data_IF_484227736750
#
_entry.id   IF_484227736750
#
_cell.length_a   1.000
_cell.length_b   1.000
_cell.length_c   1.000
_cell.angle_alpha   90.00
_cell.angle_beta   90.00
_cell.angle_gamma   90.00
#
_symmetry.space_group_name_H-M   'P 1'
#
loop_
_entity.id
_entity.type
_entity.pdbx_description
1 polymer ?
#
# COMPACT_ATOMS: atom_id res chain seq x y z
N UNK A 1 44.49 -41.96 -6.02
CA UNK A 1 44.07 -40.40 -5.77
C UNK A 1 42.70 -40.07 -5.42
N UNK A 2 42.35 -39.66 -4.41
CA UNK A 2 40.62 -39.21 -3.99
C UNK A 2 40.88 -37.88 -4.02
N UNK A 3 39.63 -36.96 -4.91
CA UNK A 3 39.68 -35.73 -4.89
C UNK A 3 38.42 -35.28 -3.94
N UNK A 4 39.02 -34.83 -3.02
CA UNK A 4 37.58 -34.40 -1.70
C UNK A 4 37.55 -33.32 -2.33
N UNK A 5 35.91 -33.33 -2.80
CA UNK A 5 34.95 -32.19 -3.40
C UNK A 5 34.36 -31.81 -2.07
N UNK A 6 35.17 -30.30 -1.96
CA UNK A 6 34.69 -29.16 -1.02
C UNK A 6 33.45 -28.91 -1.68
N UNK A 7 32.48 -29.14 -0.72
CA UNK A 7 30.64 -28.11 -1.11
C UNK A 7 31.20 -26.95 -0.23
N UNK A 8 31.71 -25.72 -0.66
CA UNK A 8 31.19 -24.36 -0.21
C UNK A 8 29.92 -24.72 -0.56
N UNK A 9 28.46 -24.57 0.73
CA UNK A 9 27.61 -23.96 1.16
C UNK A 9 27.95 -22.43 1.57
N UNK A 10 27.52 -21.89 0.03
CA UNK A 10 26.72 -20.71 0.62
C UNK A 10 25.40 -20.23 1.16
N UNK A 11 25.85 -20.68 2.27
CA UNK A 11 24.32 -19.83 3.65
C UNK A 11 24.13 -18.83 3.12
N UNK A 12 23.02 -18.58 2.61
CA UNK A 12 22.16 -17.62 2.14
C UNK A 12 21.23 -16.96 3.51
N UNK A 13 22.02 -16.66 4.41
CA UNK A 13 20.94 -16.11 5.53
C UNK A 13 20.28 -15.68 4.85
N UNK A 14 18.63 -15.58 4.93
CA UNK A 14 18.22 -14.67 5.38
C UNK A 14 18.15 -13.26 5.43
N UNK A 15 18.18 -12.16 5.57
CA UNK A 15 18.27 -11.42 5.89
C UNK A 15 17.03 -10.49 7.07
N UNK A 16 17.12 -11.04 7.91
CA UNK A 16 16.08 -10.38 9.25
C UNK A 16 16.20 -8.88 9.28
N UNK A 17 15.14 -8.77 8.30
CA UNK A 17 15.32 -7.12 8.59
C UNK A 17 14.69 -6.97 9.89
N UNK A 18 15.53 -5.99 10.79
CA UNK A 18 14.74 -5.66 11.88
C UNK A 18 14.04 -4.75 11.83
N UNK A 19 12.60 -4.87 12.58
CA UNK A 19 11.45 -4.20 12.25
C UNK A 19 11.24 -2.98 13.25
N UNK A 20 10.34 -2.07 13.51
CA UNK A 20 9.58 -1.33 14.43
C UNK A 20 9.35 -2.18 15.83
N UNK A 21 8.47 -2.85 16.08
CA UNK A 21 8.50 -3.89 17.16
C UNK A 21 9.82 -4.66 18.11
N UNK A 22 11.01 -4.97 17.24
CA UNK A 22 11.97 -5.47 17.55
C UNK A 22 12.77 -4.28 18.11
N UNK A 23 12.63 -2.99 17.60
CA UNK A 23 13.69 -2.31 18.04
C UNK A 23 12.77 -1.43 19.67
N UNK A 24 11.95 -1.51 19.25
CA UNK A 24 10.76 -1.48 20.83
C UNK A 24 11.03 -2.34 22.10
N UNK A 25 11.25 -3.36 21.37
CA UNK A 25 11.25 -4.60 22.86
C UNK A 25 12.91 -4.80 23.21
N UNK A 26 13.93 -4.36 22.42
CA UNK A 26 15.40 -4.28 22.75
C UNK A 26 15.09 -2.96 23.69
N UNK A 27 14.49 -1.76 23.04
CA UNK A 27 14.49 -0.21 23.89
C UNK A 27 14.37 -1.01 25.52
N UNK A 28 13.20 -1.47 25.44
CA UNK A 28 12.36 -1.90 26.69
C UNK A 28 13.30 -2.74 27.96
N UNK A 29 13.62 -3.72 27.10
CA UNK A 29 14.68 -4.27 27.54
C UNK A 29 15.84 -3.52 27.84
N UNK A 30 16.20 -2.44 27.85
CA UNK A 30 17.44 -1.81 28.20
C UNK A 30 18.74 -2.04 26.65
N UNK A 31 18.55 -2.76 26.09
CA UNK A 31 19.60 -3.35 25.28
C UNK A 31 19.63 -1.84 24.01
N UNK A 32 20.16 -0.63 24.77
CA UNK A 32 19.83 0.45 23.76
C UNK A 32 21.11 0.37 22.52
N UNK A 33 22.04 0.07 22.88
CA UNK A 33 22.60 -0.45 21.54
C UNK A 33 22.14 -1.12 20.48
N UNK A 34 21.40 -2.25 21.09
CA UNK A 34 20.71 -2.98 20.33
C UNK A 34 19.41 -2.01 19.32
N UNK A 35 18.92 -1.52 20.51
CA UNK A 35 17.80 -0.47 19.70
C UNK A 35 17.68 0.69 19.07
N UNK A 36 18.83 1.20 19.29
CA UNK A 36 19.55 2.32 18.79
C UNK A 36 20.03 2.08 16.58
N UNK A 37 20.42 0.36 16.97
CA UNK A 37 20.62 -0.22 15.64
C UNK A 37 19.33 -0.16 14.66
N UNK A 38 18.86 -0.88 15.11
CA UNK A 38 17.25 -1.49 15.11
C UNK A 38 16.26 0.04 14.00
N UNK A 39 16.55 1.07 15.31
CA UNK A 39 16.07 2.18 14.99
C UNK A 39 16.79 2.89 13.98
N UNK A 40 17.60 2.94 13.91
CA UNK A 40 18.75 3.71 12.73
C UNK A 40 18.11 2.97 11.47
N UNK A 41 18.15 1.52 11.28
CA UNK A 41 18.30 0.67 9.98
C UNK A 41 16.66 1.10 9.35
N UNK A 42 15.70 1.81 10.07
CA UNK A 42 14.24 2.31 10.00
C UNK A 42 14.45 3.84 9.15
N UNK A 43 15.29 4.58 9.51
CA UNK A 43 15.29 6.10 8.78
C UNK A 43 15.33 5.67 7.69
N UNK A 44 15.89 5.08 6.77
CA UNK A 44 15.53 5.17 4.96
C UNK A 44 14.23 4.92 4.51
N UNK A 45 13.47 4.18 5.80
CA UNK A 45 12.39 4.07 5.45
C UNK A 45 11.21 5.32 6.02
N UNK A 46 11.75 6.37 6.48
CA UNK A 46 11.09 7.76 6.52
C UNK A 46 10.54 7.70 7.78
N UNK A 47 10.61 6.69 8.63
CA UNK A 47 9.65 5.97 10.33
C UNK A 47 10.30 7.43 11.26
N UNK A 48 8.91 8.00 11.36
CA UNK A 48 9.04 9.03 12.65
C UNK A 48 9.23 8.71 13.43
N UNK A 49 8.46 7.40 14.13
CA UNK A 49 8.78 7.08 15.44
C UNK A 49 10.12 6.33 15.68
N UNK A 50 10.81 5.75 15.05
CA UNK A 50 12.27 5.39 15.04
C UNK A 50 13.23 6.62 15.16
N UNK A 51 12.74 7.75 14.33
CA UNK A 51 13.77 9.00 14.39
C UNK A 51 13.21 9.99 15.46
N UNK A 52 11.78 9.70 16.30
CA UNK A 52 11.66 10.32 17.99
C UNK A 52 12.60 9.59 18.68
N UNK A 53 12.24 7.90 18.58
CA UNK A 53 13.35 7.20 19.68
C UNK A 53 14.51 7.65 19.67
N UNK A 54 15.49 7.47 18.77
CA UNK A 54 16.72 8.24 18.41
C UNK A 54 16.47 8.90 19.46
N UNK A 55 15.84 10.04 18.79
CA UNK A 55 16.06 11.44 20.16
C UNK A 55 16.20 11.90 21.40
N UNK A 56 14.88 10.67 21.67
CA UNK A 56 14.71 10.27 23.30
C UNK A 56 15.95 9.98 23.86
N UNK A 57 16.54 9.12 23.22
CA UNK A 57 18.10 8.12 23.90
C UNK A 57 18.92 9.03 23.58
N UNK A 58 19.21 9.93 22.77
CA UNK A 58 20.32 10.82 22.99
C UNK A 58 19.79 11.85 23.47
N UNK A 59 19.09 12.41 23.56
CA UNK A 59 18.31 13.13 24.93
C UNK A 59 18.58 12.71 26.24
N UNK A 60 18.39 11.49 26.91
CA UNK A 60 18.49 11.25 28.23
C UNK A 60 19.67 10.01 28.31
N UNK A 61 20.38 10.17 27.43
CA UNK A 61 21.40 9.34 27.37
C UNK A 61 21.73 8.07 27.63
N UNK A 62 20.79 7.43 27.10
CA UNK A 62 20.25 5.98 26.87
C UNK A 62 21.24 4.99 26.22
N UNK A 63 22.25 4.23 26.55
CA UNK A 63 23.01 3.60 26.00
C UNK A 63 24.60 4.42 25.66
N UNK A 64 24.26 5.67 25.86
CA UNK A 64 25.66 6.40 25.35
C UNK A 64 25.25 7.97 26.72
N UNK A 65 26.10 8.99 26.43
CA UNK A 65 26.35 9.74 26.72
C UNK A 65 24.94 10.99 26.39
N UNK A 66 24.27 11.49 27.31
CA UNK A 66 23.35 12.74 26.85
C UNK A 66 24.37 13.50 25.67
N UNK A 67 23.15 13.96 24.56
CA UNK A 67 23.97 14.30 23.41
C UNK A 67 22.48 15.46 22.86
N UNK A 68 22.07 16.54 23.36
CA UNK A 68 21.06 17.41 23.27
C UNK A 68 21.11 17.48 21.64
N UNK A 69 22.57 17.91 21.37
CA UNK A 69 22.57 18.50 19.69
C UNK A 69 22.11 17.20 18.95
N UNK A 70 22.40 16.51 18.78
CA UNK A 70 21.97 14.77 17.97
C UNK A 70 20.54 14.88 18.31
N UNK A 71 19.87 14.99 20.17
CA UNK A 71 18.75 14.77 20.02
C UNK A 71 17.92 15.95 19.37
N UNK A 72 18.37 17.33 19.27
CA UNK A 72 17.71 18.16 18.11
C UNK A 72 17.38 17.78 17.06
N UNK A 73 18.66 17.44 16.85
CA UNK A 73 18.21 16.91 14.60
C UNK A 73 17.63 15.58 14.95
N UNK A 74 17.15 15.16 15.96
CA UNK A 74 16.63 13.50 15.28
C UNK A 74 14.96 14.43 16.08
N UNK A 75 14.73 15.05 16.70
CA UNK A 75 13.60 15.50 17.10
C UNK A 75 13.47 16.54 15.56
N UNK A 76 14.42 17.47 15.00
CA UNK A 76 13.34 17.94 13.86
C UNK A 76 13.57 16.82 12.52
N UNK A 77 14.19 15.80 12.50
CA UNK A 77 13.90 14.65 11.39
C UNK A 77 12.22 14.33 11.96
N UNK A 78 12.12 13.90 12.97
CA UNK A 78 10.92 13.02 13.47
C UNK A 78 9.96 14.39 13.05
N UNK A 79 10.22 15.03 13.28
CA UNK A 79 9.03 16.52 12.94
C UNK A 79 8.71 16.45 11.81
N UNK A 80 9.78 16.79 10.77
CA UNK A 80 9.77 16.76 9.21
C UNK A 80 9.37 15.49 8.61
N UNK A 81 9.33 13.96 9.32
CA UNK A 81 8.91 13.01 9.06
C UNK A 81 7.57 12.56 9.01
N UNK A 82 6.77 13.86 9.94
CA UNK A 82 5.59 13.32 10.28
C UNK A 82 4.65 12.86 11.78
N UNK A 83 5.92 13.36 12.84
CA UNK A 83 5.28 12.95 14.18
C UNK A 83 5.37 14.40 14.59
N UNK A 84 4.22 14.79 14.89
CA UNK A 84 3.64 15.93 15.72
C UNK A 84 3.58 16.42 16.97
N UNK A 85 4.46 15.50 17.68
CA UNK A 85 4.90 15.20 18.90
C UNK A 85 6.35 16.40 19.16
N UNK A 86 7.22 15.64 18.16
CA UNK A 86 8.47 15.83 18.07
C UNK A 86 8.71 17.79 17.94
N UNK A 87 8.08 18.47 17.30
CA UNK A 87 8.22 20.18 17.01
C UNK A 87 8.45 20.49 18.57
N UNK A 88 7.42 20.24 19.63
CA UNK A 88 7.45 20.78 20.80
C UNK A 88 8.82 20.64 21.73
N UNK A 89 9.14 19.29 21.51
CA UNK A 89 10.49 18.73 22.18
C UNK A 89 11.71 19.81 21.29
N UNK A 90 11.63 19.36 20.30
CA UNK A 90 12.80 20.12 18.82
C UNK A 90 12.47 21.43 19.41
N UNK A 91 12.08 22.47 20.07
CA UNK A 91 11.54 23.85 20.24
C UNK A 91 12.08 23.62 22.05
N UNK A 92 12.15 22.75 22.65
CA UNK A 92 12.32 23.13 24.23
C UNK A 92 13.51 22.24 24.08
N UNK A 93 14.37 21.72 23.58
CA UNK A 93 16.12 21.37 23.57
C UNK A 93 16.40 22.18 22.79
N UNK A 94 16.31 22.78 21.81
CA UNK A 94 16.83 23.96 21.05
C UNK A 94 16.87 25.53 22.10
N UNK A 95 16.40 25.34 23.17
CA UNK A 95 16.00 26.44 23.95
C UNK A 95 17.39 26.56 25.11
N UNK A 96 17.65 25.05 25.09
CA UNK A 96 18.56 24.60 25.89
C UNK A 96 19.82 24.88 25.48
N UNK A 97 20.14 24.76 24.06
CA UNK A 97 21.47 25.21 23.02
C UNK A 97 21.90 26.88 22.84
N UNK A 98 22.83 26.53 22.71
CA UNK A 98 23.80 27.98 22.45
C UNK A 98 23.73 28.17 20.63
N UNK A 99 24.08 29.11 19.91
CA UNK A 99 24.02 29.59 18.72
C UNK A 99 25.00 28.16 17.92
N UNK A 100 26.28 27.85 18.25
CA UNK A 100 27.15 27.24 17.85
C UNK A 100 26.25 25.67 17.76
N UNK A 101 25.79 25.19 18.67
CA UNK A 101 25.57 23.65 18.63
C UNK A 101 23.66 23.71 18.14
N UNK A 102 23.21 24.83 18.02
CA UNK A 102 21.88 24.83 17.58
C UNK A 102 22.24 24.55 15.56
N UNK A 103 23.43 25.41 15.22
CA UNK A 103 23.82 25.30 14.06
C UNK A 103 24.56 23.78 13.71
N UNK A 104 25.52 23.94 14.54
CA UNK A 104 25.83 21.92 14.62
C UNK A 104 24.33 21.10 14.33
N UNK A 105 23.32 20.93 15.39
CA UNK A 105 22.14 20.58 15.00
C UNK A 105 21.68 20.48 13.73
N UNK A 106 21.80 21.47 13.37
CA UNK A 106 21.03 21.86 11.99
C UNK A 106 21.69 21.10 10.63
N UNK A 107 23.00 20.86 10.81
CA UNK A 107 24.34 20.49 10.11
C UNK A 107 23.65 18.89 10.07
N UNK A 108 23.56 18.12 11.41
CA UNK A 108 23.04 16.91 11.43
C UNK A 108 21.89 16.26 10.84
N UNK A 109 20.95 17.33 10.91
CA UNK A 109 19.70 17.35 10.78
C UNK A 109 19.27 16.72 9.29
N UNK A 110 20.30 17.67 8.24
CA UNK A 110 20.61 17.96 7.00
C UNK A 110 21.33 16.52 6.58
N UNK A 111 22.25 15.95 7.41
CA UNK A 111 22.69 14.91 7.16
C UNK A 111 21.60 13.49 7.06
N UNK A 112 21.45 13.56 8.33
CA UNK A 112 20.54 12.66 8.60
C UNK A 112 19.10 12.48 7.72
N UNK A 113 18.92 13.76 7.16
CA UNK A 113 17.42 13.88 6.37
C UNK A 113 18.03 13.25 4.91
N UNK A 114 19.15 13.56 4.36
CA UNK A 114 19.86 12.77 3.45
C UNK A 114 19.80 11.50 3.06
N UNK A 115 19.66 10.73 4.13
CA UNK A 115 19.67 9.04 4.30
C UNK A 115 18.29 8.65 4.52
N UNK A 116 16.77 9.30 4.40
CA UNK A 116 15.57 8.90 4.62
C UNK A 116 15.83 8.80 2.57
N UNK A 117 15.16 7.58 2.46
CA UNK A 117 15.16 7.65 1.03
C UNK A 117 13.01 7.30 0.70
N UNK A 118 12.72 6.80 1.82
CA UNK A 118 11.17 7.40 1.58
C UNK A 118 11.05 8.62 2.22
N UNK A 119 10.31 9.42 1.67
CA UNK A 119 9.43 10.32 2.33
C UNK A 119 7.65 11.09 2.03
N UNK A 120 7.80 11.75 2.46
CA UNK A 120 6.37 12.07 2.15
C UNK A 120 5.89 13.33 1.25
N UNK A 121 6.78 13.64 -0.30
CA UNK A 121 6.44 13.95 -0.69
C UNK A 121 5.70 13.49 -1.93
N UNK A 122 5.15 14.24 -2.58
CA UNK A 122 4.74 13.56 -4.05
C UNK A 122 5.02 12.79 -4.84
N UNK A 123 4.84 11.32 -4.86
CA UNK A 123 5.51 10.45 -5.66
C UNK A 123 4.98 10.59 -7.22
N UNK A 124 5.74 10.85 -8.07
CA UNK A 124 5.08 10.14 -9.60
C UNK A 124 4.52 8.53 -9.59
N UNK A 125 3.09 8.77 -9.66
CA UNK A 125 2.65 8.07 -9.97
C UNK A 125 3.59 6.94 -10.98
N UNK A 126 3.39 5.55 -10.65
CA UNK A 126 4.23 4.50 -11.39
C UNK A 126 3.22 4.60 -12.85
N UNK A 127 4.06 4.59 -14.03
CA UNK A 127 3.28 4.87 -14.95
C UNK A 127 2.33 2.94 -15.18
N UNK A 128 1.42 2.90 -14.97
CA UNK A 128 1.12 1.84 -15.09
C UNK A 128 0.29 1.97 -16.52
N UNK A 129 0.97 1.21 -17.67
CA UNK A 129 0.26 0.95 -18.93
C UNK A 129 -0.80 0.58 -19.04
N UNK A 130 -1.95 1.36 -19.57
CA UNK A 130 -3.41 0.67 -19.54
C UNK A 130 -3.53 -0.32 -20.05
N UNK A 131 -4.83 -1.21 -19.37
CA UNK A 131 -4.86 -2.46 -19.34
C UNK A 131 -6.00 -2.37 -20.74
N UNK A 132 -5.44 -3.02 -21.93
CA UNK A 132 -6.83 -3.30 -23.05
C UNK A 132 -8.10 -3.63 -22.51
N UNK A 133 -8.94 -3.21 -23.53
CA UNK A 133 -10.06 -3.33 -22.98
C UNK A 133 -10.81 -4.97 -22.78
N UNK A 134 -11.16 -4.88 -21.49
CA UNK A 134 -11.84 -6.53 -21.20
C UNK A 134 -13.00 -6.88 -21.70
N UNK A 135 -12.15 -7.82 -22.28
CA UNK A 135 -13.38 -9.20 -23.15
C UNK A 135 -14.42 -10.01 -22.05
N UNK A 136 -13.30 -10.82 -21.23
CA UNK A 136 -13.87 -11.50 -20.39
C UNK A 136 -13.42 -11.32 -18.83
N UNK A 137 -13.66 -11.48 -17.67
CA UNK A 137 -13.16 -11.48 -16.23
C UNK A 137 -13.90 -12.62 -15.69
N UNK A 138 -13.68 -13.85 -15.85
CA UNK A 138 -14.37 -14.74 -15.24
C UNK A 138 -14.15 -14.81 -13.53
N UNK A 139 -15.22 -14.64 -12.39
CA UNK A 139 -14.83 -14.43 -10.99
C UNK A 139 -13.99 -16.01 -10.85
N UNK A 140 -12.80 -15.89 -9.72
CA UNK A 140 -12.80 -17.59 -9.18
C UNK A 140 -13.88 -18.19 -8.39
N UNK A 141 -13.54 -19.40 -8.36
CA UNK A 141 -14.47 -20.26 -7.89
C UNK A 141 -13.94 -20.24 -6.33
N UNK A 142 -15.30 -19.94 -5.39
CA UNK A 142 -14.99 -20.19 -3.93
C UNK A 142 -14.43 -21.50 -3.97
N UNK A 143 -13.05 -21.62 -2.86
CA UNK A 143 -12.66 -23.07 -2.71
C UNK A 143 -13.41 -24.14 -1.88
N UNK A 144 -13.66 -24.58 -2.06
CA UNK A 144 -15.29 -25.48 -1.16
C UNK A 144 -14.69 -26.22 0.24
N UNK A 145 -13.67 -25.69 0.55
CA UNK A 145 -13.10 -26.10 1.82
C UNK A 145 -12.87 -24.71 2.66
N UNK A 146 -12.38 -23.60 1.79
CA UNK A 146 -12.72 -22.53 3.03
C UNK A 146 -14.18 -22.43 2.44
N UNK A 147 -15.45 -22.43 2.31
CA UNK A 147 -16.66 -22.56 2.24
C UNK A 147 -17.48 -22.67 3.40
N UNK A 148 -16.81 -24.33 3.44
CA UNK A 148 -17.40 -25.31 4.38
C UNK A 148 -17.05 -24.59 6.03
N UNK A 149 -15.71 -24.08 5.86
CA UNK A 149 -15.02 -23.31 7.05
C UNK A 149 -15.72 -21.90 7.61
N UNK A 150 -16.12 -21.14 6.51
CA UNK A 150 -16.72 -19.76 5.94
C UNK A 150 -15.49 -19.12 6.42
N UNK A 151 -14.20 -19.22 5.53
CA UNK A 151 -13.36 -18.67 5.69
C UNK A 151 -13.06 -17.52 4.95
N UNK A 152 -13.26 -16.25 5.22
CA UNK A 152 -12.89 -14.99 4.00
C UNK A 152 -11.20 -14.77 3.76
N UNK A 153 -11.28 -14.01 3.11
CA UNK A 153 -9.58 -13.45 2.56
C UNK A 153 -9.38 -12.96 1.47
N UNK A 154 -8.26 -13.17 0.88
CA UNK A 154 -7.85 -12.36 -0.26
C UNK A 154 -6.82 -13.03 -1.27
N UNK A 155 -6.71 -12.92 -1.96
CA UNK A 155 -5.23 -12.66 -2.96
C UNK A 155 -4.94 -11.64 -4.03
N UNK A 156 -3.64 -11.41 -3.43
CA UNK A 156 -2.79 -10.36 -4.34
C UNK A 156 -1.97 -11.14 -5.85
N UNK A 157 -2.48 -10.64 -6.60
CA UNK A 157 -1.92 -11.19 -8.10
C UNK A 157 -1.25 -10.61 -9.03
N UNK A 158 -0.50 -10.64 -9.44
CA UNK A 158 0.20 -9.91 -10.65
C UNK A 158 0.12 -11.32 -12.08
N UNK A 159 0.23 -10.88 -12.94
CA UNK A 159 0.19 -11.07 -14.45
C UNK A 159 0.44 -10.53 -15.50
N UNK A 160 1.06 -11.42 -16.60
CA UNK A 160 1.17 -10.97 -17.70
C UNK A 160 0.27 -11.13 -18.99
N UNK A 161 0.07 -10.17 -19.80
CA UNK A 161 -0.85 -10.35 -21.00
C UNK A 161 -0.17 -10.37 -22.40
N UNK A 162 -0.28 -11.21 -23.50
CA UNK A 162 0.24 -11.28 -24.11
C UNK A 162 -0.70 -10.38 -25.57
N UNK A 163 0.34 -10.29 -26.66
CA UNK A 163 -0.17 -9.12 -27.38
C UNK A 163 -1.42 -9.62 -28.38
N UNK A 164 -2.26 -10.40 -27.83
CA UNK A 164 -3.18 -11.70 -28.70
C UNK A 164 -4.76 -11.15 -27.21
N UNK A 165 -4.06 -10.44 -25.93
CA UNK A 165 -4.57 -10.19 -25.23
C UNK A 165 -5.18 -11.68 -24.08
N UNK A 166 -4.43 -12.29 -24.21
CA UNK A 166 -4.63 -13.60 -23.43
C UNK A 166 -3.73 -13.27 -22.08
N UNK A 167 -3.82 -13.78 -20.69
CA UNK A 167 -2.77 -14.20 -19.49
C UNK A 167 -2.09 -15.12 -19.78
N UNK A 168 -0.70 -14.88 -20.02
CA UNK A 168 0.32 -16.08 -20.08
C UNK A 168 0.93 -16.34 -18.83
N UNK A 169 1.60 -15.36 -17.45
CA UNK A 169 1.90 -15.74 -16.50
C UNK A 169 1.57 -15.17 -15.40
N UNK A 170 0.99 -15.74 -14.45
CA UNK A 170 0.68 -15.50 -12.90
C UNK A 170 0.96 -15.50 -12.24
N UNK A 171 1.62 -15.09 -11.09
CA UNK A 171 1.95 -14.95 -9.67
C UNK A 171 1.02 -14.70 -8.87
N UNK A 172 1.52 -15.43 -7.56
CA UNK A 172 0.42 -14.92 -6.31
C UNK A 172 1.42 -14.09 -5.73
N UNK A 173 1.36 -12.42 -5.11
CA UNK A 173 2.48 -11.97 -4.44
C UNK A 173 1.93 -12.31 -2.53
N UNK A 174 0.52 -12.47 -2.49
CA UNK A 174 0.48 -12.47 -1.26
C UNK A 174 -0.99 -13.01 -0.99
N UNK A 175 -1.61 -14.00 0.11
CA UNK A 175 -2.74 -14.12 0.37
C UNK A 175 -3.05 -14.72 1.90
N UNK A 176 -3.88 -14.31 2.31
CA UNK A 176 -4.63 -14.08 3.53
C UNK A 176 -6.26 -15.24 3.38
N UNK A 177 -6.23 -16.11 4.38
CA UNK A 177 -5.18 -17.38 4.76
C UNK A 177 -4.14 -17.70 4.14
N UNK A 178 -3.14 -18.33 4.26
CA UNK A 178 -2.24 -18.67 2.76
C UNK A 178 -2.52 -19.91 2.62
N UNK A 179 -2.10 -19.66 0.90
CA UNK A 179 -2.24 -20.53 -0.05
C UNK A 179 -3.85 -21.37 -0.27
N UNK A 180 -5.01 -20.48 0.77
CA UNK A 180 -6.33 -20.88 1.10
C UNK A 180 -6.82 -21.10 -0.44
N UNK A 181 -6.84 -19.98 -1.04
CA UNK A 181 -7.29 -19.04 -2.11
C UNK A 181 -6.56 -19.28 -3.68
N UNK A 182 -5.17 -19.37 -3.60
CA UNK A 182 -4.38 -19.52 -4.62
C UNK A 182 -4.79 -19.93 -6.14
N UNK A 183 -4.74 -21.49 -5.45
CA UNK A 183 -5.23 -22.58 -6.77
C UNK A 183 -6.14 -21.81 -8.02
N UNK A 184 -7.50 -21.46 -6.91
CA UNK A 184 -8.60 -20.54 -7.58
C UNK A 184 -8.20 -19.39 -8.27
N UNK A 185 -7.61 -18.72 -7.79
CA UNK A 185 -6.82 -17.35 -8.32
C UNK A 185 -6.03 -17.31 -9.46
N UNK A 186 -5.35 -18.57 -9.32
CA UNK A 186 -4.99 -18.81 -11.00
C UNK A 186 -5.41 -19.24 -11.91
N UNK A 187 -6.30 -19.99 -11.51
CA UNK A 187 -7.34 -20.57 -12.51
C UNK A 187 -7.94 -19.58 -13.52
N UNK A 188 -8.75 -18.75 -12.25
CA UNK A 188 -9.59 -17.37 -12.80
C UNK A 188 -8.75 -16.66 -13.93
N UNK A 189 -7.96 -16.08 -13.11
CA UNK A 189 -6.85 -15.43 -14.22
C UNK A 189 -6.40 -15.82 -15.36
N UNK A 190 -5.73 -16.88 -15.47
CA UNK A 190 -5.50 -17.39 -16.72
C UNK A 190 -6.39 -17.61 -17.94
N UNK A 191 -7.49 -17.32 -16.77
CA UNK A 191 -8.78 -17.66 -18.26
C UNK A 191 -9.28 -16.37 -18.59
N UNK A 192 -8.54 -15.33 -18.01
CA UNK A 192 -9.41 -13.81 -18.48
C UNK A 192 -8.89 -13.33 -19.67
N UNK A 193 -9.68 -13.00 -20.82
CA UNK A 193 -9.20 -12.38 -22.04
C UNK A 193 -9.64 -10.98 -22.15
N UNK A 194 -8.53 -10.50 -22.56
CA UNK A 194 -8.63 -8.69 -23.24
C UNK A 194 -8.52 -8.48 -25.16
N UNK A 195 -8.91 -7.27 -25.16
CA UNK A 195 -8.82 -7.17 -26.32
C UNK A 195 -7.31 -6.96 -27.10
N UNK A 196 -7.39 -7.94 -27.98
CA UNK A 196 -5.59 -7.59 -28.96
C UNK A 196 -5.27 -6.33 -29.05
N UNK A 197 -3.96 -6.14 -28.03
CA UNK A 197 -3.34 -4.63 -28.61
C UNK A 197 -2.37 -4.70 -29.27
N UNK A 198 -1.22 -5.38 -29.83
CA UNK A 198 -0.57 -6.19 -29.98
C UNK A 198 0.92 -5.58 -29.48
N UNK A 199 0.50 -5.44 -28.31
CA UNK A 199 1.96 -4.93 -26.98
C UNK A 199 1.37 -6.01 -26.16
N UNK A 200 2.32 -6.20 -25.16
CA UNK A 200 2.03 -7.10 -23.64
C UNK A 200 1.96 -6.24 -22.67
N UNK A 201 1.21 -6.67 -22.26
CA UNK A 201 0.70 -5.55 -20.79
C UNK A 201 0.47 -6.69 -19.33
N UNK A 202 1.01 -5.46 -18.38
CA UNK A 202 1.20 -6.30 -16.65
C UNK A 202 -0.12 -5.88 -16.17
N UNK A 203 -0.99 -6.99 -15.50
CA UNK A 203 -1.76 -6.52 -14.60
C UNK A 203 -1.72 -6.93 -13.33
N UNK A 204 -2.34 -6.24 -12.55
CA UNK A 204 -2.73 -6.54 -11.33
C UNK A 204 -4.19 -6.93 -10.82
N UNK A 205 -4.26 -7.75 -9.63
CA UNK A 205 -5.61 -7.66 -8.92
C UNK A 205 -5.47 -8.36 -7.94
N UNK A 206 -6.64 -7.79 -6.86
CA UNK A 206 -6.56 -8.18 -5.48
C UNK A 206 -8.49 -8.87 -5.86
N UNK A 207 -7.82 -10.14 -5.47
CA UNK A 207 -9.40 -10.86 -5.45
C UNK A 207 -9.67 -11.23 -4.01
N UNK A 208 -11.10 -10.47 -3.69
CA UNK A 208 -11.75 -10.75 -2.59
C UNK A 208 -12.47 -12.17 -2.51
N UNK A 209 -12.30 -12.86 -1.38
CA UNK A 209 -13.37 -14.13 -0.91
C UNK A 209 -14.01 -13.97 0.15
N UNK A 210 -15.18 -13.67 -0.09
CA UNK A 210 -16.29 -13.71 0.85
C UNK A 210 -17.59 -13.91 0.94
N UNK A 211 -17.98 -15.14 1.76
CA UNK A 211 -19.56 -15.93 1.58
C UNK A 211 -20.58 -14.34 2.00
N UNK A 212 -20.87 -13.95 1.21
CA UNK A 212 -21.74 -12.76 1.31
C UNK A 212 -20.45 -11.66 2.19
N UNK A 213 -22.14 -10.90 2.26
CA UNK A 213 -21.08 -9.33 3.18
C UNK A 213 -20.84 -9.97 4.60
N UNK A 214 -19.46 -8.94 4.67
CA UNK A 214 -18.73 -9.72 5.97
C UNK A 214 -19.74 -9.55 7.37
N UNK A 215 -19.47 -10.19 8.04
CA UNK A 215 -20.75 -9.85 8.92
C UNK A 215 -19.88 -9.18 10.05
N UNK A 216 -20.41 -7.85 11.11
CA UNK A 216 -19.50 -6.78 11.83
C UNK A 216 -19.37 -7.82 12.98
N UNK A 217 -19.83 -8.65 13.40
CA UNK A 217 -19.30 -9.66 14.71
C UNK A 217 -18.21 -10.71 14.26
N UNK A 218 -18.22 -11.17 13.22
CA UNK A 218 -17.37 -11.91 12.75
C UNK A 218 -16.11 -11.39 12.56
N UNK A 219 -15.92 -9.81 12.22
CA UNK A 219 -14.99 -8.88 11.54
C UNK A 219 -14.67 -8.40 12.95
N UNK A 220 -15.30 -8.85 14.02
CA UNK A 220 -14.94 -7.81 15.51
C UNK A 220 -14.46 -8.98 15.86
N UNK A 221 -15.14 -10.27 16.17
CA UNK A 221 -14.39 -11.68 16.89
C UNK A 221 -12.78 -11.42 16.28
N UNK A 222 -12.62 -11.83 14.83
CA UNK A 222 -11.25 -12.06 14.13
C UNK A 222 -10.16 -10.79 14.78
N UNK A 223 -10.59 -9.33 14.52
CA UNK A 223 -9.94 -8.39 15.30
C UNK A 223 -9.38 -8.61 16.45
N UNK A 224 -10.44 -8.45 17.28
CA UNK A 224 -10.25 -9.23 18.81
C UNK A 224 -9.52 -10.23 19.24
N UNK A 225 -9.59 -11.27 19.06
CA UNK A 225 -9.05 -12.89 18.78
C UNK A 225 -7.29 -12.65 18.71
N UNK A 226 -6.92 -12.00 17.08
CA UNK A 226 -5.94 -11.40 16.89
C UNK A 226 -5.43 -9.98 17.72
N UNK A 227 -5.98 -9.23 18.45
CA UNK A 227 -5.49 -8.10 18.95
C UNK A 227 -5.31 -6.68 18.05
N UNK A 228 -5.72 -6.81 16.74
CA UNK A 228 -4.82 -6.55 15.42
C UNK A 228 -5.11 -4.79 15.87
N UNK A 229 -6.18 -4.13 16.22
CA UNK A 229 -5.87 -2.81 16.24
C UNK A 229 -4.78 -2.36 17.30
N UNK A 230 -4.79 -3.28 18.72
CA UNK A 230 -3.52 -2.95 19.57
C UNK A 230 -2.62 -3.23 19.35
N UNK A 231 -2.09 -4.47 18.52
CA UNK A 231 -0.46 -4.23 17.73
C UNK A 231 -0.38 -3.63 17.17
N UNK A 232 -1.34 -3.52 16.26
CA UNK A 232 -0.74 -2.54 14.84
C UNK A 232 -0.33 -0.94 15.42
N UNK A 233 -1.27 -0.48 16.40
CA UNK A 233 -0.89 1.11 16.90
C UNK A 233 0.05 0.49 18.07
N UNK A 234 0.50 -0.10 18.48
CA UNK A 234 1.88 -0.54 19.03
C UNK A 234 2.86 -0.34 17.63
N UNK A 235 3.03 -0.44 16.93
CA UNK A 235 3.84 -0.60 15.83
C UNK A 235 4.18 -1.70 15.14
N UNK A 236 3.38 -2.59 15.74
CA UNK A 236 3.82 -4.26 14.62
C UNK A 236 3.55 -4.09 13.26
N UNK A 237 4.54 -4.16 12.41
CA UNK A 237 4.55 -4.32 10.93
C UNK A 237 3.42 -5.28 10.56
N UNK A 238 3.45 -6.38 11.12
CA UNK A 238 2.31 -7.63 10.92
C UNK A 238 1.43 -7.60 10.78
N UNK A 239 0.71 -6.61 11.95
CA UNK A 239 -0.54 -6.56 12.67
C UNK A 239 -1.00 -5.50 11.51
N UNK A 240 -0.03 -4.56 11.40
CA UNK A 240 -0.61 -3.23 10.73
C UNK A 240 -0.67 -3.91 9.10
N UNK A 241 0.18 -4.45 8.51
CA UNK A 241 -0.12 -4.72 7.15
C UNK A 241 -1.32 -5.75 6.95
N UNK A 242 -1.82 -6.79 8.05
CA UNK A 242 -2.96 -7.83 8.45
C UNK A 242 -4.59 -6.30 8.61
N UNK A 243 -3.99 -5.28 8.83
CA UNK A 243 -4.97 -4.58 9.24
C UNK A 243 -5.52 -3.20 8.16
N UNK A 244 -4.48 -3.08 7.29
CA UNK A 244 -4.40 -2.49 6.13
C UNK A 244 -5.73 -3.44 4.96
N UNK A 245 -5.10 -4.58 5.10
CA UNK A 245 -5.71 -5.47 4.36
C UNK A 245 -7.09 -6.23 4.62
N UNK A 246 -7.48 -5.82 5.92
CA UNK A 246 -8.79 -6.25 6.45
C UNK A 246 -9.56 -4.77 5.75
N UNK A 247 -9.28 -3.52 6.24
CA UNK A 247 -9.67 -2.09 5.50
C UNK A 247 -9.91 -2.28 4.71
N UNK A 248 -8.87 -3.26 3.59
CA UNK A 248 -9.34 -2.63 2.23
C UNK A 248 -10.39 -3.64 1.87
N UNK A 249 -10.12 -4.75 1.98
CA UNK A 249 -11.52 -5.92 2.11
C UNK A 249 -12.51 -5.04 2.29
N UNK A 250 -12.85 -4.91 3.37
CA UNK A 250 -14.16 -4.12 4.03
C UNK A 250 -14.35 -3.01 2.58
N UNK A 251 -13.78 -1.99 2.99
CA UNK A 251 -14.06 -1.08 1.99
C UNK A 251 -14.28 -1.29 0.23
N UNK A 252 -13.74 -2.43 -0.42
CA UNK A 252 -14.11 -3.14 -1.43
C UNK A 252 -15.55 -4.23 -1.53
N UNK A 253 -15.61 -4.37 -0.26
CA UNK A 253 -16.85 -5.11 -0.87
C UNK A 253 -17.70 -4.32 -0.14
N UNK A 254 -18.15 -3.07 0.14
CA UNK A 254 -19.25 -2.45 1.01
C UNK A 254 -19.60 -1.46 -0.28
N UNK A 255 -20.77 -1.10 -0.41
CA UNK A 255 -21.50 -0.71 -1.50
C UNK A 255 -21.12 1.24 -1.74
N UNK A 256 -20.11 1.51 -1.18
CA UNK A 256 -20.03 2.28 -1.14
C UNK A 256 -18.46 2.92 -1.62
N UNK A 257 -17.81 4.07 -1.71
CA UNK A 257 -16.66 4.41 -1.97
C UNK A 257 -16.23 5.29 -0.87
N UNK A 258 -14.99 4.48 -0.30
CA UNK A 258 -14.54 4.97 1.08
C UNK A 258 -13.23 5.83 0.73
N UNK A 259 -13.28 7.04 1.41
CA UNK A 259 -12.81 8.16 1.24
C UNK A 259 -12.14 8.77 2.54
N UNK A 260 -10.86 9.16 2.81
CA UNK A 260 -10.00 9.15 3.76
C UNK A 260 -10.62 10.87 3.73
N UNK A 261 -10.92 11.31 5.27
CA UNK A 261 -10.94 12.64 5.97
C UNK A 261 -9.90 13.03 6.43
N UNK A 262 -8.42 13.57 6.53
CA UNK A 262 -7.39 13.74 7.47
C UNK A 262 -8.06 14.41 8.41
N UNK A 263 -8.93 15.45 8.66
CA UNK A 263 -9.77 16.14 9.61
C UNK A 263 -10.43 15.15 11.21
N UNK A 264 -10.79 14.05 10.52
CA UNK A 264 -11.06 13.08 11.46
C UNK A 264 -10.31 12.62 12.45
N UNK A 265 -10.79 12.64 13.69
CA UNK A 265 -9.89 12.38 14.86
C UNK A 265 -8.93 10.49 14.50
N UNK A 266 -8.07 10.56 14.49
CA UNK A 266 -6.72 9.01 15.29
C UNK A 266 -7.20 8.69 16.37
N UNK A 267 -8.63 7.74 16.26
CA UNK A 267 -8.82 7.32 17.78
C UNK A 267 -9.01 5.22 16.97
N UNK A 268 -8.31 4.85 17.42
CA UNK A 268 -8.09 3.20 17.45
C UNK A 268 -9.37 2.55 18.42
N UNK A 269 -10.35 3.04 19.50
CA UNK A 269 -10.87 2.50 20.18
C UNK A 269 -12.70 3.15 19.37
N UNK A 270 -12.26 3.64 18.28
CA UNK A 270 -13.65 3.88 17.26
C UNK A 270 -14.38 2.81 16.94
N UNK A 271 -15.15 2.68 16.58
CA UNK A 271 -16.19 1.24 15.58
C UNK A 271 -15.98 1.74 14.17
N UNK A 272 -15.74 0.41 13.72
CA UNK A 272 -15.55 0.59 12.27
C UNK A 272 -17.12 1.47 11.45
N UNK A 273 -16.80 2.07 10.14
CA UNK A 273 -17.94 2.87 9.82
C UNK A 273 -19.13 1.40 9.29
N UNK A 274 -20.34 1.79 9.85
CA UNK A 274 -21.75 0.85 9.80
C UNK A 274 -21.43 0.57 8.26
N UNK A 275 -21.49 1.70 7.35
CA UNK A 275 -21.20 1.36 5.88
C UNK A 275 -20.33 0.31 5.19
N UNK A 276 -19.32 -0.49 5.83
CA UNK A 276 -18.36 -0.99 5.44
C UNK A 276 -19.19 -2.57 5.32
N UNK A 277 -20.33 -2.51 6.21
CA UNK A 277 -21.21 -4.02 6.55
C UNK A 277 -22.31 -3.72 5.58
N UNK A 278 -22.91 -2.81 5.07
CA UNK A 278 -23.86 -2.14 4.83
C UNK A 278 -24.23 -2.93 2.59
N UNK A 279 -24.82 -3.10 2.01
CA UNK A 279 -25.09 -3.36 1.05
C UNK A 279 -26.33 -2.48 0.12
N UNK A 280 -26.39 -2.18 -0.46
CA UNK A 280 -27.34 -1.20 -1.67
C UNK A 280 -27.01 -1.36 -2.85
N UNK A 281 -28.34 -1.65 -3.76
CA UNK A 281 -28.18 -1.92 -4.90
C UNK A 281 -27.36 -0.82 -5.62
N UNK A 282 -26.79 -1.28 -6.51
CA UNK A 282 -26.16 -0.68 -7.33
C UNK A 282 -26.89 0.35 -8.69
N UNK A 283 -26.42 1.31 -8.53
CA UNK A 283 -27.15 2.59 -9.17
C UNK A 283 -26.00 3.03 -10.61
N UNK A 284 -26.63 2.76 -11.78
CA UNK A 284 -26.00 3.16 -12.83
C UNK A 284 -26.97 4.03 -13.61
N UNK A 285 -26.56 4.99 -14.55
CA UNK A 285 -27.04 5.80 -15.29
C UNK A 285 -26.36 6.22 -16.52
N UNK A 286 -26.63 6.23 -17.94
CA UNK A 286 -26.01 6.73 -19.20
C UNK A 286 -26.04 7.79 -18.98
N UNK A 287 -24.47 8.19 -18.82
CA UNK A 287 -24.40 10.23 -19.41
C UNK A 287 -23.68 10.70 -20.57
N UNK A 288 -24.74 10.88 -21.76
CA UNK A 288 -24.07 11.14 -22.67
C UNK A 288 -22.83 11.83 -22.55
N UNK A 289 -21.61 11.51 -23.43
CA UNK A 289 -20.33 11.99 -23.47
C UNK A 289 -19.45 11.92 -22.32
N UNK A 290 -20.18 11.73 -21.29
CA UNK A 290 -19.26 10.91 -20.21
C UNK A 290 -18.09 9.81 -19.87
N UNK A 291 -16.93 9.88 -19.81
CA UNK A 291 -16.26 8.66 -19.36
C UNK A 291 -15.31 8.73 -18.49
N UNK A 292 -14.75 8.17 -17.63
CA UNK A 292 -13.33 8.16 -16.95
C UNK A 292 -14.51 8.41 -15.23
N UNK A 293 -13.61 9.12 -14.44
CA UNK A 293 -14.43 9.30 -13.28
C UNK A 293 -14.66 10.79 -12.71
N UNK A 294 -15.50 10.84 -11.51
CA UNK A 294 -15.79 12.25 -11.17
C UNK A 294 -16.19 12.04 -9.60
N UNK A 295 -16.13 13.01 -8.60
CA UNK A 295 -16.46 13.12 -7.53
C UNK A 295 -17.68 14.37 -7.93
N UNK A 296 -18.67 14.07 -7.50
CA UNK A 296 -19.94 15.24 -7.47
C UNK A 296 -20.92 15.59 -6.17
N UNK A 297 -21.22 16.14 -5.95
CA UNK A 297 -22.23 16.71 -5.00
C UNK A 297 -23.44 16.91 -5.66
N UNK A 298 -24.74 16.22 -4.92
CA UNK A 298 -25.88 16.18 -5.04
C UNK A 298 -27.11 17.07 -4.15
N UNK A 299 -28.10 17.52 -4.44
CA UNK A 299 -28.91 17.71 -3.95
C UNK A 299 -30.02 17.11 -3.06
N UNK A 300 -31.32 17.46 -2.57
CA UNK A 300 -32.29 16.56 -2.40
C UNK A 300 -33.09 15.46 -3.71
N UNK A 301 -32.77 16.10 -4.88
CA UNK A 301 -33.60 15.63 -6.04
C UNK A 301 -32.82 14.23 -6.58
N UNK A 302 -31.40 14.41 -5.82
CA UNK A 302 -30.32 14.01 -6.89
C UNK A 302 -30.01 14.62 -7.97
N UNK A 303 -29.82 16.08 -7.90
CA UNK A 303 -29.36 16.83 -9.31
C UNK A 303 -28.09 16.92 -9.04
N UNK A 304 -26.72 17.43 -9.70
CA UNK A 304 -25.62 17.09 -9.31
C UNK A 304 -25.01 19.23 -9.34
N UNK A 305 -24.90 19.45 -8.20
CA UNK A 305 -24.89 20.93 -8.06
C UNK A 305 -23.66 21.28 -7.93
N UNK A 306 -22.52 20.42 -7.79
CA UNK A 306 -21.13 20.40 -8.34
C UNK A 306 -20.24 19.58 -8.12
N UNK A 307 -19.07 19.58 -9.12
CA UNK A 307 -18.21 19.01 -9.51
C UNK A 307 -16.74 18.74 -8.43
N UNK A 308 -16.57 17.92 -7.68
CA UNK A 308 -15.31 18.32 -6.63
C UNK A 308 -14.06 17.31 -7.58
N UNK A 309 -13.81 16.52 -7.93
CA UNK A 309 -12.70 16.60 -8.89
C UNK A 309 -13.30 15.99 -10.38
N UNK A 310 -12.23 15.29 -10.87
CA UNK A 310 -12.93 14.32 -12.16
C UNK A 310 -11.27 13.99 -13.08
N UNK A 311 -11.14 12.49 -13.40
CA UNK A 311 -10.28 11.98 -14.15
C UNK A 311 -10.21 11.66 -15.62
N UNK A 312 -9.67 11.87 -16.82
CA UNK A 312 -10.09 11.67 -17.58
C UNK A 312 -10.36 12.79 -18.65
N UNK A 313 -10.78 13.63 -18.17
CA UNK A 313 -11.54 15.22 -18.42
C UNK A 313 -10.87 16.04 -17.35
N UNK A 314 -10.95 17.44 -17.88
CA UNK A 314 -10.60 18.80 -16.61
C UNK A 314 -12.04 19.11 -15.91
N UNK A 315 -11.41 19.61 -14.85
CA UNK A 315 -13.11 19.74 -13.74
C UNK A 315 -13.91 20.59 -14.39
N UNK A 316 -13.70 21.24 -15.27
CA UNK A 316 -14.36 22.62 -15.94
C UNK A 316 -15.00 21.49 -17.20
N UNK A 317 -14.65 20.62 -17.91
CA UNK A 317 -15.05 19.70 -18.91
C UNK A 317 -16.45 19.29 -18.13
N UNK A 318 -15.76 18.59 -16.92
CA UNK A 318 -17.16 17.63 -15.94
C UNK A 318 -18.07 18.42 -15.89
N UNK A 319 -17.79 19.96 -14.94
CA UNK A 319 -19.08 20.68 -14.37
C UNK A 319 -19.75 21.07 -15.67
N UNK A 320 -19.53 21.63 -16.64
CA UNK A 320 -20.13 21.46 -17.86
C UNK A 320 -21.06 20.78 -18.47
N UNK A 321 -20.57 19.39 -17.98
CA UNK A 321 -21.36 18.07 -18.66
C UNK A 321 -22.41 17.75 -17.46
N UNK A 322 -21.81 17.74 -16.21
CA UNK A 322 -22.65 17.03 -14.97
C UNK A 322 -23.49 17.46 -14.52
N UNK A 323 -22.93 19.07 -14.07
CA UNK A 323 -23.81 20.17 -13.68
C UNK A 323 -25.26 20.24 -14.20
N UNK A 324 -26.41 20.08 -13.21
CA UNK A 324 -28.06 20.28 -13.50
C UNK A 324 -28.31 19.23 -13.65
N UNK A 325 -27.38 17.60 -14.29
CA UNK A 325 -27.80 16.49 -14.25
C UNK A 325 -28.65 15.67 -13.13
N UNK A 326 -29.66 15.41 -13.60
CA UNK A 326 -30.77 14.51 -12.57
C UNK A 326 -29.38 13.09 -12.66
N UNK A 327 -29.18 12.46 -11.27
CA UNK A 327 -28.69 10.84 -11.54
C UNK A 327 -30.03 10.18 -11.09
N UNK A 328 -30.27 10.63 -9.92
CA UNK A 328 -31.64 9.96 -9.21
C UNK A 328 -32.22 10.11 -7.77
N UNK A 329 -32.92 10.07 -7.28
CA UNK A 329 -33.78 10.04 -5.72
C UNK A 329 -33.09 9.34 -4.99
N UNK A 330 -32.09 8.23 -5.17
CA UNK A 330 -31.42 7.11 -4.56
C UNK A 330 -29.88 8.53 -4.55
N UNK A 331 -29.65 8.86 -5.27
CA UNK A 331 -28.33 9.60 -5.22
C UNK A 331 -29.20 11.31 -4.75
N UNK A 332 -29.64 11.23 -3.55
CA UNK A 332 -30.22 12.61 -2.97
C UNK A 332 -28.93 12.45 -1.99
N UNK A 333 -28.36 14.63 -1.43
CA UNK A 333 -27.80 15.15 -0.46
C UNK A 333 -26.84 14.52 -0.17
N UNK A 334 -26.04 14.44 -1.30
CA UNK A 334 -24.52 13.31 -0.54
C UNK A 334 -23.62 13.60 -1.56
N UNK A 335 -22.41 13.09 -1.42
CA UNK A 335 -20.94 13.04 -2.61
C UNK A 335 -20.87 11.69 -3.11
N UNK A 336 -21.22 11.44 -4.56
CA UNK A 336 -21.10 10.30 -5.07
C UNK A 336 -19.77 10.16 -5.90
N UNK A 337 -19.25 9.14 -6.45
CA UNK A 337 -18.39 9.07 -7.17
C UNK A 337 -19.29 8.33 -8.71
N UNK A 338 -19.08 9.31 -9.84
CA UNK A 338 -19.58 8.16 -11.04
C UNK A 338 -17.77 7.71 -12.01
N UNK A 339 -18.18 6.67 -12.17
CA UNK A 339 -17.48 5.90 -13.01
C UNK A 339 -18.02 5.41 -14.30
N UNK A 340 -17.51 5.67 -15.55
CA UNK A 340 -17.96 4.75 -16.58
C UNK A 340 -16.81 4.65 -17.89
N UNK A 341 -17.15 3.36 -18.08
CA UNK A 341 -16.34 3.07 -19.62
C UNK A 341 -16.78 4.14 -20.58
N UNK A 342 -15.91 4.76 -21.56
CA UNK A 342 -16.58 5.14 -22.98
C UNK A 342 -17.90 4.47 -23.45
N UNK A 343 -19.15 5.30 -23.69
CA UNK A 343 -19.89 4.97 -23.94
C UNK A 343 -20.69 4.08 -23.14
N UNK A 344 -20.40 3.53 -21.76
CA UNK A 344 -21.47 2.78 -20.84
C UNK A 344 -21.93 3.81 -20.19
N UNK A 345 -22.97 2.85 -19.30
CA UNK A 345 -23.69 3.78 -18.16
C UNK A 345 -22.52 4.11 -16.69
N UNK A 346 -22.78 5.64 -16.69
CA UNK A 346 -21.57 5.60 -15.52
C UNK A 346 -22.29 4.89 -14.14
N UNK A 347 -21.84 4.31 -13.32
CA UNK A 347 -21.56 3.52 -11.95
C UNK A 347 -22.31 4.88 -10.97
N UNK A 348 -22.88 4.65 -10.40
CA UNK A 348 -23.04 6.27 -9.26
C UNK A 348 -22.94 5.65 -7.81
N UNK A 349 -21.54 5.81 -6.96
CA UNK A 349 -21.70 4.76 -5.69
C UNK A 349 -21.40 6.56 -4.61
N UNK A 350 -22.20 6.05 -3.54
CA UNK A 350 -22.21 7.11 -2.53
C UNK A 350 -20.81 7.05 -2.09
N UNK A 351 -20.22 8.14 -1.69
CA UNK A 351 -18.81 8.21 -0.89
C UNK A 351 -19.52 8.55 0.28
N UNK A 352 -18.67 7.98 1.45
CA UNK A 352 -18.27 7.93 3.32
C UNK A 352 -16.92 8.87 2.96
N UNK A 353 -16.79 9.14 4.32
CA UNK A 353 -15.95 9.59 4.45
C UNK A 353 -15.45 9.32 6.04
N UNK A 354 -14.00 8.78 5.86
CA UNK A 354 -13.49 7.87 6.94
C UNK A 354 -12.22 8.41 7.52
N UNK A 355 -12.34 8.23 8.76
CA UNK A 355 -10.55 8.50 9.45
C UNK A 355 -9.73 7.76 8.58
N UNK A 356 -8.32 7.93 8.45
CA UNK A 356 -7.41 7.60 7.75
C UNK A 356 -7.46 5.91 8.43
N UNK A 357 -7.40 5.83 9.98
CA UNK A 357 -7.54 4.27 10.41
C UNK A 357 -8.04 3.04 10.10
N UNK A 358 -9.46 4.01 9.72
CA UNK A 358 -10.21 2.61 8.35
C UNK A 358 -9.92 2.74 7.09
N UNK A 359 -8.69 2.87 6.71
CA UNK A 359 -8.36 3.07 5.27
C UNK A 359 -6.87 1.59 5.27
N UNK A 360 -7.02 1.23 4.09
CA UNK A 360 -6.33 -0.30 3.93
C UNK A 360 -4.64 0.89 3.53
N UNK A 361 -4.74 1.54 2.37
CA UNK A 361 -3.61 2.74 2.28
C UNK A 361 -2.93 3.12 3.90
N UNK A 362 -3.65 3.71 4.90
CA UNK A 362 -2.96 4.36 5.85
C UNK A 362 -1.81 3.08 7.03
N UNK A 363 -2.24 2.00 6.46
CA UNK A 363 -2.27 0.74 7.61
C UNK A 363 -1.17 -0.09 6.97
N UNK A 364 -0.89 0.15 5.62
CA UNK A 364 -0.25 -0.46 4.63
C UNK A 364 1.16 0.38 4.83
N UNK A 365 1.08 1.80 4.60
CA UNK A 365 1.91 2.30 4.77
C UNK A 365 2.78 2.78 6.16
N UNK A 366 2.33 2.82 7.08
CA UNK A 366 2.50 2.32 8.19
C UNK A 366 3.62 1.26 8.39
N UNK A 367 2.97 -0.20 7.82
CA UNK A 367 3.33 -1.35 7.87
C UNK A 367 4.84 -1.17 7.09
N UNK A 368 4.68 -0.60 5.79
CA UNK A 368 5.98 -0.58 4.87
C UNK A 368 7.49 0.57 5.75
N UNK A 369 6.82 1.23 6.64
CA UNK A 369 7.81 2.01 6.78
C UNK A 369 8.66 1.64 9.00
N UNK A 370 7.45 0.72 9.01
CA UNK A 370 7.93 -0.19 10.32
C UNK A 370 8.83 -1.63 9.43
N UNK A 371 8.83 -1.59 8.59
CA UNK A 371 9.85 -2.45 7.90
C UNK A 371 9.25 -4.00 7.50
N UNK A 372 8.29 -3.89 6.86
CA UNK A 372 7.24 -4.72 6.61
C UNK A 372 7.29 -5.15 4.85
N UNK A 373 8.06 -6.44 4.74
CA UNK A 373 8.52 -6.20 3.31
C UNK A 373 7.04 -6.65 2.42
N UNK A 374 6.26 -7.35 2.70
CA UNK A 374 4.76 -7.04 1.83
C UNK A 374 3.99 -5.86 1.37
N UNK A 375 4.24 -5.11 2.87
CA UNK A 375 3.93 -3.56 2.40
C UNK A 375 4.67 -2.65 1.63
N UNK A 376 5.40 -2.86 1.44
CA UNK A 376 6.83 -2.02 0.64
C UNK A 376 6.77 -2.66 -0.75
N UNK A 377 6.80 -3.87 -1.14
CA UNK A 377 6.33 -4.75 -2.17
C UNK A 377 5.09 -4.21 -2.55
N UNK A 378 3.99 -3.87 -1.78
CA UNK A 378 2.94 -3.26 -2.62
C UNK A 378 2.34 -1.94 -2.85
N UNK A 379 3.21 -0.97 -1.85
CA UNK A 379 3.37 0.28 -2.18
C UNK A 379 3.93 0.34 -3.78
N UNK A 380 5.40 -0.18 -3.35
CA UNK A 380 6.28 -0.33 -4.84
C UNK A 380 5.71 -0.66 -6.34
N UNK A 381 4.57 -1.02 -6.32
CA UNK A 381 3.61 -1.13 -7.41
C UNK A 381 3.06 -0.04 -8.14
N UNK A 382 2.40 1.15 -7.24
CA UNK A 382 2.22 2.78 -7.19
C UNK A 382 3.25 3.56 -6.84
N UNK A 383 4.25 3.50 -6.14
CA UNK A 383 5.06 4.42 -5.81
C UNK A 383 6.51 3.95 -6.33
N UNK A 384 7.24 4.96 -7.04
CA UNK A 384 8.70 4.67 -7.95
C UNK A 384 9.61 4.90 -6.58
N UNK A 385 8.74 5.26 -5.49
CA UNK A 385 10.22 5.37 -4.65
C UNK A 385 10.16 4.42 -3.25
N UNK A 386 9.19 3.23 -3.61
CA UNK A 386 9.16 2.57 -3.27
C UNK A 386 10.14 1.06 -4.04
N UNK A 387 9.62 1.54 -5.41
CA UNK A 387 10.32 0.26 -6.25
C UNK A 387 11.86 0.51 -5.77
N UNK A 388 12.34 1.50 -6.62
CA UNK A 388 13.65 2.09 -6.46
C UNK A 388 14.38 1.54 -5.04
N UNK A 389 13.71 1.68 -3.50
CA UNK A 389 14.33 1.57 -2.67
C UNK A 389 14.71 0.13 -2.69
N UNK A 390 13.32 -0.89 -2.74
CA UNK A 390 13.53 -2.33 -2.77
C UNK A 390 14.54 -2.62 -4.27
N UNK A 391 14.51 -2.24 -4.76
CA UNK A 391 15.73 -2.75 -6.44
C UNK A 391 17.06 -2.17 -5.98
N UNK A 392 17.10 -1.21 -5.17
CA UNK A 392 18.53 -1.13 -4.58
C UNK A 392 18.87 -2.17 -2.88
N UNK A 393 17.39 -2.77 -2.29
CA UNK A 393 17.91 -3.40 -1.73
C UNK A 393 17.91 -5.14 -2.40
N UNK A 394 17.94 -4.75 -3.93
CA UNK A 394 18.14 -6.68 -4.51
C UNK A 394 17.02 -7.36 -4.53
N UNK A 395 15.44 -7.03 -3.83
CA UNK A 395 14.78 -7.02 -3.98
C UNK A 395 13.80 -8.26 -5.28
N UNK A 396 14.23 -9.94 -4.99
CA UNK A 396 14.21 -10.08 -6.35
C UNK A 396 12.51 -10.07 -7.05
N UNK A 397 11.60 -10.21 -6.29
CA UNK A 397 10.54 -10.30 -6.81
C UNK A 397 10.23 -8.86 -7.47
N UNK A 398 10.86 -7.67 -6.97
CA UNK A 398 10.45 -6.11 -7.71
C UNK A 398 11.82 -6.32 -8.79
N UNK A 399 12.48 -6.64 -8.34
CA UNK A 399 13.49 -6.98 -9.42
C UNK A 399 12.64 -7.96 -10.82
N UNK A 400 12.35 -8.52 -11.01
CA UNK A 400 11.75 -9.69 -11.87
C UNK A 400 10.25 -8.79 -12.60
N UNK A 401 9.32 -8.03 -11.76
CA UNK A 401 8.32 -7.38 -12.12
C UNK A 401 8.79 -6.31 -12.46
N UNK A 402 9.59 -4.91 -12.19
CA UNK A 402 10.12 -3.87 -12.92
C UNK A 402 10.87 -3.87 -13.84
N UNK A 403 11.79 -5.19 -14.32
CA UNK A 403 12.19 -5.90 -15.56
C UNK A 403 11.08 -6.00 -16.49
N UNK A 404 9.70 -7.07 -16.04
CA UNK A 404 8.87 -7.06 -16.97
C UNK A 404 7.88 -5.70 -17.54
N UNK A 405 8.09 -4.72 -16.41
CA UNK A 405 7.27 -3.61 -17.07
C UNK A 405 8.15 -3.03 -17.87
N UNK A 406 9.76 -2.85 -17.14
CA UNK A 406 10.70 -1.67 -18.28
C UNK A 406 10.69 -2.50 -19.48
N UNK A 407 10.28 -3.67 -19.78
CA UNK A 407 10.68 -3.98 -21.38
C UNK A 407 9.20 -4.15 -22.00
N UNK A 408 8.31 -4.68 -21.08
CA UNK A 408 7.00 -3.61 -22.30
C UNK A 408 7.28 -2.28 -22.45
N UNK A 409 7.58 -1.11 -21.58
CA UNK A 409 7.73 0.32 -21.53
C UNK A 409 8.78 0.48 -22.54
N UNK A 410 9.75 -1.05 -23.70
CA UNK A 410 10.75 -0.46 -24.63
C UNK A 410 12.00 -0.27 -23.63
N UNK A 411 12.29 -0.20 -22.35
CA UNK A 411 13.18 -0.44 -21.68
C UNK A 411 14.44 -1.59 -21.38
N UNK A 412 14.47 -2.00 -22.60
CA UNK A 412 14.57 -3.51 -22.55
C UNK A 412 15.74 -3.84 -22.35
N UNK A 413 16.74 -3.21 -22.55
CA UNK A 413 17.83 -3.82 -21.60
C UNK A 413 18.29 -3.49 -20.13
N UNK A 414 17.76 -2.78 -19.47
CA UNK A 414 17.16 -2.21 -18.04
C UNK A 414 16.01 -3.39 -17.61
N UNK A 415 15.33 -3.77 -18.47
CA UNK A 415 14.75 -4.66 -17.88
C UNK A 415 14.79 -6.07 -17.85
N UNK A 416 15.96 -6.84 -18.85
CA UNK A 416 16.67 -7.67 -19.49
C UNK A 416 17.72 -8.05 -17.72
N UNK A 417 18.37 -6.67 -17.29
CA UNK A 417 19.03 -6.69 -16.32
C UNK A 417 18.68 -7.10 -14.67
N UNK A 418 17.34 -6.52 -14.58
CA UNK A 418 16.80 -7.09 -13.88
C UNK A 418 15.92 -8.30 -13.44
N UNK A 419 15.61 -8.89 -14.83
CA UNK A 419 15.16 -10.39 -14.66
C UNK A 419 16.04 -11.33 -14.49
N UNK A 420 17.35 -11.21 -15.25
CA UNK A 420 18.65 -11.95 -15.34
C UNK A 420 19.18 -11.99 -13.62
N UNK A 421 19.25 -10.78 -12.76
CA UNK A 421 19.44 -10.76 -11.52
C UNK A 421 18.26 -11.23 -10.65
N UNK A 422 17.26 -11.39 -10.70
CA UNK A 422 15.91 -12.04 -10.25
C UNK A 422 16.33 -13.35 -10.41
N UNK A 423 16.75 -14.28 -11.78
CA UNK A 423 16.86 -15.45 -12.66
C UNK A 423 18.07 -16.15 -11.25
N UNK A 424 19.29 -15.17 -11.34
CA UNK A 424 20.26 -15.52 -10.31
C UNK A 424 20.17 -15.56 -8.73
N UNK A 425 19.01 -14.93 -8.45
CA UNK A 425 18.45 -15.01 -6.83
C UNK A 425 17.49 -16.30 -6.89
N UNK A 426 17.04 -16.99 -7.67
CA UNK A 426 16.30 -18.20 -8.16
C UNK A 426 15.14 -18.01 -7.61
N UNK A 427 14.45 -16.25 -7.92
CA UNK A 427 13.04 -15.84 -8.15
C UNK A 427 12.31 -17.06 -8.95
N UNK A 428 11.48 -17.59 -8.22
CA UNK A 428 10.95 -18.96 -9.23
C UNK A 428 10.11 -19.01 -10.36
N UNK A 429 9.45 -17.69 -10.31
CA UNK A 429 8.86 -17.21 -11.54
C UNK A 429 9.38 -16.35 -12.41
N UNK A 430 10.99 -15.80 -12.23
CA UNK A 430 11.55 -14.92 -13.48
C UNK A 430 11.78 -15.62 -14.22
N UNK A 431 12.30 -16.77 -14.54
CA UNK A 431 12.87 -17.83 -15.68
C UNK A 431 11.23 -17.74 -16.72
N UNK A 432 10.16 -18.23 -16.05
CA UNK A 432 9.47 -18.25 -17.31
C UNK A 432 8.54 -16.94 -17.11
N UNK A 433 8.53 -15.77 -16.63
CA UNK A 433 8.81 -14.21 -17.12
C UNK A 433 9.16 -13.46 -18.53
N UNK A 434 10.81 -14.28 -18.13
CA UNK A 434 11.78 -14.22 -19.26
C UNK A 434 11.41 -14.74 -20.38
N UNK A 435 10.88 -16.09 -20.85
CA UNK A 435 10.40 -16.99 -21.59
C UNK A 435 9.05 -16.03 -22.14
N UNK A 436 8.14 -15.39 -21.54
CA UNK A 436 6.93 -14.76 -21.89
C UNK A 436 7.20 -13.89 -22.97
N UNK A 437 8.34 -13.06 -22.48
CA UNK A 437 8.62 -11.43 -22.83
C UNK A 437 9.54 -11.86 -24.38
#
# INVERSE_FOLDING_TARGET
>A
MRTLLLLTSLAVSPQVYSDMLDALKHYEQQDYHKASTEFSALLPLGNELAAFNLAVMHYKGQGNAADPVKALAYFQLADRLGDKRAASLATSVSATLGPAQQQQAAEQFQALFRTVQIDDLQDDEVDLTALPEVISRKEPAYPSEAAHKGIFGYTVMKYLIDEQGQVSTVEVLGSFPDKSFNKSSIRAIKSWKYAASGQKHTGKVILHYSLGPLQPHQVKHFMQQHKLMEYAVAGSPQHQFLLGTLMDMLATNSSYFVQSDPKLALDPAAELPEQFFKRRSGLSRLIEGFSGSAMVKTDAKGTVTAVLNADKMTKQQATTLLVGKQLNEDASDGVFRLWADPGKAAYITPVVYVSELHTGGYWWTMAAKNGNVDAQRQLAMVSERWENYLLRANDPQVQAWSGVRKIVQGQKAEGQLLLEKAIAQHYPIAAELKAAL
#
